data_IF_154733161178
#
_entry.id   IF_154733161178
#
_cell.length_a   1.000
_cell.length_b   1.000
_cell.length_c   1.000
_cell.angle_alpha   90.00
_cell.angle_beta   90.00
_cell.angle_gamma   90.00
#
_symmetry.space_group_name_H-M   'P 1'
#
loop_
_entity.id
_entity.type
_entity.pdbx_description
1 polymer ?
#
# COMPACT_ATOMS: atom_id res chain seq x y z
N UNK A 1 -1.54 14.20 32.75
CA UNK A 1 -1.78 13.31 31.83
C UNK A 1 -0.90 12.20 32.03
N UNK A 2 -0.87 10.36 31.69
CA UNK A 2 0.06 9.57 31.95
C UNK A 2 1.25 10.44 31.07
N UNK A 3 2.41 9.24 31.66
CA UNK A 3 3.69 8.81 30.68
C UNK A 3 3.54 8.28 30.07
N UNK A 4 2.76 8.37 28.58
CA UNK A 4 2.69 7.64 27.55
C UNK A 4 4.34 6.54 27.11
N UNK A 5 4.21 5.97 26.97
CA UNK A 5 5.15 5.00 25.93
C UNK A 5 5.66 5.23 25.07
N UNK A 6 6.54 5.24 24.17
CA UNK A 6 6.74 5.00 22.60
C UNK A 6 6.13 4.20 22.11
N UNK A 7 5.61 3.39 22.09
CA UNK A 7 4.68 2.46 21.82
C UNK A 7 3.25 2.50 21.36
N UNK A 8 2.38 3.64 22.77
CA UNK A 8 1.12 4.22 23.21
C UNK A 8 1.53 4.87 21.76
N UNK A 9 2.47 6.18 21.80
CA UNK A 9 2.48 6.98 20.88
C UNK A 9 2.68 6.55 19.81
N UNK A 10 3.37 5.51 19.01
CA UNK A 10 3.02 4.58 17.73
C UNK A 10 1.84 4.86 17.79
N UNK A 11 1.40 3.53 18.18
CA UNK A 11 0.29 2.65 18.46
C UNK A 11 -1.69 3.57 17.93
N UNK A 12 -0.76 4.85 18.57
CA UNK A 12 -2.28 6.10 18.64
C UNK A 12 -2.32 6.49 17.29
N UNK A 13 -0.75 7.28 16.72
CA UNK A 13 -0.53 7.48 15.72
C UNK A 13 -1.07 6.55 14.33
N UNK A 14 -0.65 5.47 14.32
CA UNK A 14 -1.43 4.32 13.34
C UNK A 14 -2.48 4.01 13.48
N UNK A 15 -3.31 4.10 14.51
CA UNK A 15 -4.21 4.15 14.85
C UNK A 15 -5.37 5.37 14.32
N UNK A 16 -4.93 6.27 13.46
CA UNK A 16 -5.14 7.35 13.35
C UNK A 16 -5.54 8.79 14.28
N UNK A 17 -5.06 8.28 15.48
CA UNK A 17 -5.02 9.53 16.47
C UNK A 17 -3.87 10.53 16.44
N UNK A 18 -4.85 12.05 15.78
CA UNK A 18 -3.86 12.97 15.23
C UNK A 18 -3.09 13.44 16.11
N UNK A 19 -1.46 13.60 16.65
CA UNK A 19 -1.32 13.94 17.43
C UNK A 19 -0.73 15.33 17.50
N UNK A 20 -1.09 15.88 17.97
CA UNK A 20 -1.27 17.56 18.05
C UNK A 20 0.25 18.22 19.11
N UNK A 21 0.83 19.00 18.02
CA UNK A 21 2.07 19.89 18.82
C UNK A 21 1.71 20.69 20.53
N UNK A 22 0.75 20.72 21.01
CA UNK A 22 0.35 20.53 22.37
C UNK A 22 0.57 19.52 23.22
N UNK A 23 0.04 18.28 22.49
CA UNK A 23 0.69 17.02 23.21
C UNK A 23 2.40 16.52 22.84
N UNK A 24 2.52 17.00 21.98
CA UNK A 24 4.61 16.93 21.64
C UNK A 24 4.79 17.87 23.12
N UNK A 25 4.55 19.08 23.19
CA UNK A 25 4.78 20.05 24.24
C UNK A 25 4.75 19.42 25.71
N UNK A 26 3.40 19.05 25.70
CA UNK A 26 3.22 18.19 27.25
C UNK A 26 4.00 16.82 26.98
N UNK A 27 4.36 16.07 26.12
CA UNK A 27 4.86 15.01 26.62
C UNK A 27 6.41 15.71 26.60
N UNK A 28 7.30 16.43 26.17
CA UNK A 28 8.61 16.66 26.43
C UNK A 28 8.80 17.23 27.65
N UNK A 29 8.03 18.39 27.93
CA UNK A 29 7.84 18.98 29.62
C UNK A 29 7.88 17.54 30.57
N UNK A 30 7.06 16.59 30.15
CA UNK A 30 7.20 15.34 30.75
C UNK A 30 8.77 14.36 31.20
N UNK A 31 8.91 14.47 29.63
CA UNK A 31 10.21 13.87 29.44
C UNK A 31 10.85 14.65 30.48
N UNK A 32 11.27 15.66 30.36
CA UNK A 32 12.12 16.47 31.01
C UNK A 32 11.99 16.33 32.34
N UNK A 33 10.79 16.48 32.96
CA UNK A 33 10.12 16.36 34.22
C UNK A 33 10.79 14.95 34.88
N UNK A 34 10.85 14.05 34.18
CA UNK A 34 11.28 12.65 34.47
C UNK A 34 12.76 11.82 34.69
N UNK A 35 13.39 12.79 33.40
CA UNK A 35 14.43 12.62 33.38
C UNK A 35 15.76 13.58 33.54
N UNK A 36 15.20 15.02 34.53
CA UNK A 36 16.13 15.94 34.87
C UNK A 36 16.73 16.36 33.56
N UNK A 37 16.94 16.30 32.69
CA UNK A 37 17.37 16.72 31.50
C UNK A 37 16.56 17.80 30.65
N UNK A 38 17.20 19.40 30.62
CA UNK A 38 16.45 20.24 30.06
C UNK A 38 16.43 19.99 28.19
N UNK A 39 17.10 19.23 28.45
CA UNK A 39 17.11 18.75 26.65
C UNK A 39 16.50 17.62 26.22
N UNK A 40 15.61 17.43 24.90
CA UNK A 40 15.13 16.92 24.08
C UNK A 40 15.73 15.23 23.85
N UNK A 41 15.46 14.11 24.65
CA UNK A 41 16.47 13.21 24.30
C UNK A 41 16.36 12.17 23.24
N UNK A 42 18.02 12.12 22.32
CA UNK A 42 17.51 11.37 21.33
C UNK A 42 17.08 10.18 21.42
N UNK A 43 16.04 9.62 20.66
CA UNK A 43 15.42 8.76 20.29
C UNK A 43 14.50 8.63 21.76
N UNK A 44 14.10 9.66 22.43
CA UNK A 44 13.35 9.56 23.64
C UNK A 44 11.34 9.98 23.03
N UNK A 45 10.77 10.50 24.24
CA UNK A 45 9.31 10.79 24.03
C UNK A 45 9.07 11.28 23.21
N UNK A 46 9.36 12.09 23.55
CA UNK A 46 9.41 13.62 22.59
C UNK A 46 9.82 13.59 21.16
N UNK A 47 10.99 13.37 20.98
CA UNK A 47 11.74 13.27 19.87
C UNK A 47 10.80 11.94 18.96
N UNK A 48 10.07 11.12 19.77
CA UNK A 48 9.14 10.22 18.91
C UNK A 48 7.68 11.05 18.81
N UNK A 49 6.86 11.35 19.59
CA UNK A 49 5.87 11.97 19.39
C UNK A 49 6.18 13.62 18.50
N UNK A 50 7.46 14.24 18.31
CA UNK A 50 7.32 15.32 17.15
C UNK A 50 7.93 14.46 15.95
N UNK A 51 8.07 13.30 15.74
CA UNK A 51 8.75 12.77 14.72
C UNK A 51 7.52 12.19 14.04
N UNK A 52 6.27 11.82 14.96
CA UNK A 52 5.25 11.00 14.25
C UNK A 52 4.28 12.07 13.75
N UNK A 53 3.88 13.25 14.71
CA UNK A 53 3.70 14.58 14.49
C UNK A 53 3.84 15.01 13.34
N UNK A 54 5.19 15.13 12.77
CA UNK A 54 6.00 15.64 11.04
C UNK A 54 5.31 14.64 10.30
N UNK A 55 5.82 13.78 11.00
CA UNK A 55 5.55 12.40 9.37
C UNK A 55 3.63 12.50 9.26
N UNK A 56 2.71 12.63 10.17
CA UNK A 56 1.33 12.69 10.16
C UNK A 56 0.63 14.20 9.41
N UNK A 57 1.43 15.58 9.83
CA UNK A 57 1.18 16.53 8.92
C UNK A 57 2.16 16.73 7.56
N UNK A 58 2.71 15.57 7.24
CA UNK A 58 3.49 15.64 5.81
C UNK A 58 2.47 14.98 5.07
N UNK A 59 1.45 13.51 5.48
CA UNK A 59 0.52 12.98 5.05
C UNK A 59 -0.62 13.18 4.84
N UNK A 60 -1.05 14.50 6.36
CA UNK A 60 -2.22 15.18 5.52
C UNK A 60 -2.17 16.15 4.74
N UNK A 61 -1.13 16.65 4.57
CA UNK A 61 -0.62 17.78 3.75
C UNK A 61 -0.62 17.35 2.05
N UNK A 62 0.01 15.89 1.79
CA UNK A 62 0.21 15.36 0.36
C UNK A 62 -1.62 14.68 0.46
N UNK A 63 -2.29 14.08 1.43
CA UNK A 63 -3.41 13.89 0.57
C UNK A 63 -4.33 14.92 0.44
N UNK A 64 -4.16 16.14 1.37
CA UNK A 64 -5.23 17.46 1.21
C UNK A 64 -4.69 18.01 -0.45
N UNK A 65 -3.30 18.09 -1.03
CA UNK A 65 -3.08 18.50 -1.34
C UNK A 65 -3.58 17.48 -3.08
N UNK A 66 -3.51 16.62 -2.77
CA UNK A 66 -4.07 15.59 -3.77
C UNK A 66 -5.97 15.69 -4.28
N UNK A 67 -6.54 16.01 -2.78
CA UNK A 67 -7.77 16.31 -3.11
C UNK A 67 -8.33 17.20 -3.66
N UNK A 68 -7.67 18.29 -3.41
CA UNK A 68 -7.52 19.95 -4.61
C UNK A 68 -7.46 19.28 -5.80
N UNK A 69 -6.95 18.20 -6.45
CA UNK A 69 -6.58 17.98 -8.10
C UNK A 69 -7.90 17.77 -7.92
N UNK A 70 -8.92 17.97 -9.27
CA UNK A 70 -9.83 16.73 -10.11
C UNK A 70 -9.28 15.47 -10.04
N UNK A 71 -9.89 14.77 -10.08
CA UNK A 71 -9.74 12.79 -10.25
C UNK A 71 -9.03 12.99 -11.63
N UNK A 72 -9.23 13.21 -12.53
CA UNK A 72 -8.87 12.96 -14.35
C UNK A 72 -6.86 13.76 -13.49
N UNK A 73 -6.45 14.43 -12.98
CA UNK A 73 -4.89 15.25 -12.86
C UNK A 73 -4.05 14.16 -12.51
N UNK A 74 -4.85 13.18 -11.60
CA UNK A 74 -3.58 12.53 -10.07
C UNK A 74 -2.93 11.58 -11.33
N UNK A 75 -1.41 11.98 -11.07
CA UNK A 75 -0.54 10.84 -11.97
C UNK A 75 -0.39 10.08 -11.06
N UNK A 76 0.71 9.11 -11.33
CA UNK A 76 1.23 7.88 -10.71
C UNK A 76 2.10 8.70 -9.49
N UNK A 77 3.21 9.67 -10.04
CA UNK A 77 3.78 10.30 -9.07
C UNK A 77 3.33 10.97 -7.73
N UNK A 78 2.45 11.65 -7.98
CA UNK A 78 0.98 11.77 -7.20
C UNK A 78 0.86 10.68 -5.98
N UNK A 79 0.41 9.52 -6.79
CA UNK A 79 0.03 8.52 -5.91
C UNK A 79 1.25 7.83 -5.04
N UNK A 80 2.34 7.89 -5.28
CA UNK A 80 3.53 7.45 -4.93
C UNK A 80 3.88 8.60 -4.09
N UNK A 81 3.81 10.00 -4.11
CA UNK A 81 4.56 10.42 -2.91
C UNK A 81 3.26 10.56 -2.17
N UNK A 82 2.35 10.33 -2.08
CA UNK A 82 1.07 9.78 -0.57
C UNK A 82 1.09 8.74 -0.04
N UNK A 83 1.83 7.75 -1.22
CA UNK A 83 2.30 6.04 -0.93
C UNK A 83 3.50 6.23 -0.27
N UNK A 84 4.60 7.34 -0.02
CA UNK A 84 5.98 7.26 0.59
C UNK A 84 5.63 8.18 1.72
N UNK A 85 4.78 9.45 1.80
CA UNK A 85 4.31 9.91 3.06
C UNK A 85 3.71 8.75 4.35
N UNK A 86 2.75 7.95 3.76
CA UNK A 86 2.08 6.81 4.07
C UNK A 86 2.95 5.89 4.96
N UNK A 87 3.44 5.60 4.14
CA UNK A 87 4.91 4.35 4.48
C UNK A 87 5.84 5.15 5.46
N UNK A 88 5.98 6.17 5.51
CA UNK A 88 7.08 6.97 6.44
C UNK A 88 5.98 7.00 8.14
N UNK A 89 5.30 7.37 7.94
CA UNK A 89 4.29 7.35 8.98
C UNK A 89 3.83 5.81 9.40
N UNK A 90 3.69 4.90 8.98
CA UNK A 90 3.59 3.34 9.63
C UNK A 90 4.64 2.42 9.63
N UNK A 91 5.27 3.16 9.05
CA UNK A 91 6.71 2.46 9.33
C UNK A 91 7.02 1.41 8.11
N UNK A 92 5.75 0.99 7.99
CA UNK A 92 5.66 -0.63 6.33
C UNK A 92 4.79 -0.01 5.33
N UNK A 93 5.03 -1.13 4.47
CA UNK A 93 4.52 -0.92 3.08
C UNK A 93 2.45 -0.36 3.23
N UNK A 94 1.75 0.71 2.74
CA UNK A 94 0.57 0.99 3.41
C UNK A 94 -0.45 -0.30 2.58
N UNK A 95 -1.37 -0.41 3.15
CA UNK A 95 -2.53 -1.27 3.36
C UNK A 95 -3.30 -1.48 2.05
N UNK A 96 -3.69 -2.39 1.71
CA UNK A 96 -4.72 -2.16 0.68
C UNK A 96 -6.12 -1.80 1.44
N UNK A 97 -6.46 -0.40 0.80
CA UNK A 97 -8.03 0.36 1.53
C UNK A 97 -7.16 1.43 1.41
N UNK A 98 -6.03 1.63 2.02
CA UNK A 98 -5.36 3.00 2.10
C UNK A 98 -5.80 3.47 1.50
N UNK A 99 -5.76 5.04 2.07
CA UNK A 99 -5.72 6.34 1.01
C UNK A 99 -4.77 6.60 -0.30
N UNK A 100 -3.39 5.65 0.04
CA UNK A 100 -2.36 5.44 -1.12
C UNK A 100 -3.11 4.47 -2.22
N UNK A 101 -3.25 3.75 -1.63
CA UNK A 101 -4.06 2.82 -2.60
C UNK A 101 -5.27 3.16 -3.46
N UNK A 102 -5.95 3.89 -2.62
CA UNK A 102 -7.07 4.50 -3.26
C UNK A 102 -6.42 5.49 -4.41
N UNK A 103 -5.74 6.63 -3.86
CA UNK A 103 -4.92 7.53 -5.07
C UNK A 103 -4.23 6.75 -6.24
N UNK A 104 -3.76 5.58 -6.14
CA UNK A 104 -3.13 4.96 -6.90
C UNK A 104 -4.14 4.36 -8.36
N UNK A 105 -5.00 3.75 -7.68
CA UNK A 105 -6.37 3.02 -8.17
C UNK A 105 -6.74 4.24 -9.15
N UNK A 106 -6.16 5.05 -8.25
CA UNK A 106 -7.43 6.63 -9.71
C UNK A 106 -6.20 7.12 -10.97
N UNK A 107 -5.15 7.18 -10.29
CA UNK A 107 -3.85 7.05 -11.09
C UNK A 107 -3.63 6.12 -12.23
N UNK A 108 -4.12 4.76 -11.98
CA UNK A 108 -3.97 3.64 -12.97
C UNK A 108 -5.23 3.70 -13.68
N UNK A 109 -6.29 4.31 -13.32
CA UNK A 109 -7.47 4.13 -14.62
C UNK A 109 -7.39 6.01 -15.51
N UNK A 110 -6.51 6.39 -14.73
CA UNK A 110 -6.44 8.07 -15.85
C UNK A 110 -5.39 7.61 -17.00
N UNK A 111 -4.43 6.51 -16.62
CA UNK A 111 -3.21 6.27 -17.13
C UNK A 111 -4.13 5.55 -18.57
N UNK A 112 -4.88 4.77 -18.24
CA UNK A 112 -5.52 3.37 -18.48
C UNK A 112 -6.57 4.66 -19.82
N UNK A 113 -6.87 5.66 -19.38
CA UNK A 113 -7.78 6.23 -20.34
C UNK A 113 -7.03 7.03 -21.47
N UNK A 114 -6.04 7.26 -21.06
CA UNK A 114 -5.46 8.37 -22.15
C UNK A 114 -4.30 7.46 -23.35
N UNK A 115 -3.94 5.92 -22.99
CA UNK A 115 -3.62 5.01 -23.71
C UNK A 115 -5.03 4.56 -24.55
N UNK A 116 -5.97 4.16 -24.26
CA UNK A 116 -7.47 4.26 -24.96
C UNK A 116 -7.56 5.38 -25.85
N UNK A 117 -7.59 7.29 -25.59
CA UNK A 117 -7.35 8.02 -26.53
C UNK A 117 -6.44 7.93 -27.11
N UNK A 118 -5.53 7.98 -27.11
CA UNK A 118 -3.81 7.59 -27.99
C UNK A 118 -4.60 6.53 -29.35
N UNK A 119 -5.02 5.24 -28.60
CA UNK A 119 -4.84 4.40 -29.48
C UNK A 119 -6.12 4.59 -30.68
N UNK A 120 -7.25 5.03 -29.80
CA UNK A 120 -8.57 5.51 -30.71
C UNK A 120 -8.27 6.58 -32.10
N UNK A 121 -6.94 7.29 -31.64
CA UNK A 121 -6.46 8.13 -32.96
C UNK A 121 -5.73 8.13 -34.18
N UNK A 122 -5.22 6.84 -33.62
CA UNK A 122 -3.90 6.37 -34.40
C UNK A 122 -5.18 5.09 -35.29
N UNK A 123 -5.76 4.38 -34.55
CA UNK A 123 -6.86 3.50 -35.60
C UNK A 123 -7.70 4.07 -36.23
N UNK A 124 -8.01 5.53 -36.75
CA UNK A 124 -8.51 6.12 -37.48
C UNK A 124 -7.66 6.87 -38.54
N UNK A 125 -6.28 6.52 -38.72
CA UNK A 125 -5.76 6.93 -39.80
C UNK A 125 -5.54 5.70 -40.79
N UNK A 126 -5.57 4.69 -40.24
CA UNK A 126 -5.08 3.40 -41.42
C UNK A 126 -6.65 2.96 -42.15
N UNK A 127 -7.75 3.37 -42.01
CA UNK A 127 -8.56 2.82 -42.77
C UNK A 127 -9.05 3.38 -43.99
N UNK A 128 -8.22 4.90 -44.08
CA UNK A 128 -8.45 5.82 -45.61
C UNK A 128 -7.16 5.73 -46.44
N UNK A 129 -5.91 4.38 -46.37
CA UNK A 129 -5.45 4.04 -47.62
C UNK A 129 -5.76 3.15 -48.21
N UNK A 130 -6.83 2.46 -48.62
CA UNK A 130 -6.84 1.48 -49.63
C UNK A 130 -7.47 1.21 -50.77
N UNK A 131 -7.08 1.77 -51.37
CA UNK A 131 -7.32 2.04 -52.94
C UNK A 131 -5.81 1.86 -53.74
N UNK A 132 -5.56 1.48 -54.72
CA UNK A 132 -4.63 1.16 -55.41
C UNK A 132 -2.93 1.05 -54.78
N UNK A 133 -1.98 -0.07 -55.13
CA UNK A 133 -1.93 -1.02 -55.97
C UNK A 133 -1.74 -2.41 -55.76
N UNK A 134 -2.09 -3.24 -56.52
CA UNK A 134 -1.25 -4.34 -56.70
C UNK A 134 -1.14 -5.19 -57.88
N UNK A 135 0.34 -5.15 -57.92
CA UNK A 135 1.08 -5.36 -59.58
C UNK A 135 2.66 -5.86 -59.33
N UNK A 136 2.89 -7.08 -59.53
CA UNK A 136 3.70 -7.16 -60.15
C UNK A 136 5.11 -7.99 -59.56
N UNK A 137 6.10 -9.22 -59.82
CA UNK A 137 6.67 -10.16 -59.72
C UNK A 137 8.04 -10.59 -59.89
N UNK A 138 9.00 -11.23 -59.33
CA UNK A 138 9.91 -12.04 -59.54
C UNK A 138 11.47 -11.90 -60.30
N UNK A 139 12.32 -12.64 -59.78
CA UNK A 139 13.53 -13.20 -60.72
C UNK A 139 14.73 -11.95 -61.10
N UNK A 140 15.48 -12.88 -60.85
CA UNK A 140 16.47 -13.90 -60.82
C UNK A 140 18.43 -13.79 -60.90
N UNK A 141 18.86 -13.90 -60.30
CA UNK A 141 20.53 -14.49 -60.46
C UNK A 141 21.17 -12.83 -60.70
N UNK A 142 22.46 -12.77 -60.38
CA UNK A 142 23.78 -14.13 -60.28
C UNK A 142 24.82 -13.29 -59.66
N UNK A 143 26.00 -14.98 -59.40
CA UNK A 143 27.49 -14.75 -58.60
C UNK A 143 28.36 -14.27 -60.17
N UNK A 144 29.33 -14.65 -59.30
CA UNK A 144 30.58 -15.01 -58.68
C UNK A 144 31.88 -14.72 -58.27
N UNK A 145 32.41 -14.93 -57.11
CA UNK A 145 33.94 -14.61 -56.42
C UNK A 145 34.75 -13.70 -56.64
N UNK A 146 36.35 -13.43 -55.89
CA UNK A 146 37.06 -14.46 -55.39
C UNK A 146 37.51 -13.23 -54.37
N UNK A 147 38.56 -13.78 -53.21
CA UNK A 147 39.25 -15.07 -52.95
C UNK A 147 40.33 -14.97 -52.15
N UNK A 148 40.88 -15.82 -51.52
CA UNK A 148 41.92 -15.83 -50.47
C UNK A 148 42.01 -15.34 -49.12
N UNK A 149 42.29 -15.64 -47.87
CA UNK A 149 43.27 -16.87 -47.57
C UNK A 149 43.38 -17.69 -46.32
N UNK A 150 44.10 -18.73 -45.65
CA UNK A 150 43.66 -19.33 -44.46
C UNK A 150 44.98 -19.79 -43.88
N UNK A 151 45.67 -19.85 -42.66
CA UNK A 151 46.20 -21.47 -41.95
C UNK A 151 46.39 -20.90 -40.44
N UNK A 152 46.34 -21.56 -39.18
CA UNK A 152 47.20 -22.24 -38.47
C UNK A 152 47.72 -21.07 -37.56
N UNK A 153 48.30 -21.77 -35.94
CA UNK A 153 47.94 -22.83 -35.46
C UNK A 153 47.99 -22.56 -33.77
N UNK A 154 47.71 -23.91 -32.84
CA UNK A 154 48.76 -24.16 -31.61
C UNK A 154 49.64 -23.26 -31.17
N UNK A 155 49.67 -23.59 -29.77
CA UNK A 155 49.42 -24.48 -28.32
C UNK A 155 50.07 -23.54 -27.33
N UNK A 156 49.59 -24.68 -25.87
CA UNK A 156 49.23 -25.50 -25.81
C UNK A 156 48.93 -24.77 -23.93
N UNK A 157 48.52 -25.35 -22.98
CA UNK A 157 48.49 -26.96 -22.24
C UNK A 157 47.65 -27.12 -20.93
N UNK A 158 47.29 -28.68 -20.58
CA UNK A 158 47.00 -28.66 -19.37
C UNK A 158 47.72 -29.54 -18.57
N UNK A 159 47.63 -30.32 -17.15
CA UNK A 159 47.81 -31.44 -17.14
C UNK A 159 46.39 -31.47 -15.73
N UNK A 160 45.48 -32.77 -15.98
CA UNK A 160 45.51 -33.46 -14.76
C UNK A 160 45.26 -33.35 -12.93
N UNK A 161 44.41 -34.14 -12.58
CA UNK A 161 43.49 -35.37 -12.87
C UNK A 161 42.64 -35.90 -11.73
N UNK A 162 41.80 -36.41 -12.29
CA UNK A 162 40.55 -37.53 -11.43
C UNK A 162 40.06 -37.49 -10.03
N UNK A 163 39.04 -38.44 -9.82
CA UNK A 163 38.75 -39.38 -9.90
C UNK A 163 37.11 -39.38 -9.66
N UNK A 164 36.87 -40.84 -10.70
CA UNK A 164 35.32 -40.66 -11.01
C UNK A 164 34.69 -42.29 -10.54
N UNK A 165 33.62 -42.06 -9.25
CA UNK A 165 33.10 -43.48 -9.09
C UNK A 165 31.44 -43.55 -8.89
N UNK A 166 30.47 -43.92 -8.75
CA UNK A 166 30.20 -45.18 -10.03
C UNK A 166 29.02 -45.03 -10.12
N UNK A 167 27.88 -45.93 -11.17
CA UNK A 167 27.16 -45.93 -11.54
C UNK A 167 26.15 -46.66 -11.08
N UNK A 168 24.56 -46.62 -10.63
CA UNK A 168 23.87 -47.43 -10.97
C UNK A 168 22.39 -47.45 -11.26
N UNK A 169 21.03 -47.07 -12.09
CA UNK A 169 19.62 -47.72 -12.19
C UNK A 169 18.71 -47.41 -11.03
N UNK A 170 17.62 -46.35 -11.52
CA UNK A 170 15.86 -46.87 -11.68
C UNK A 170 15.68 -47.39 -10.57
N UNK A 171 14.36 -47.17 -10.72
CA UNK A 171 13.54 -46.22 -11.30
C UNK A 171 12.05 -45.69 -10.60
N UNK A 172 11.56 -45.12 -10.90
CA UNK A 172 9.92 -44.81 -10.79
C UNK A 172 9.07 -45.07 -9.28
N UNK A 173 8.53 -43.54 -9.20
CA UNK A 173 7.16 -43.24 -9.19
C UNK A 173 6.46 -43.56 -7.47
N UNK A 174 6.08 -42.78 -6.59
CA UNK A 174 4.77 -42.48 -5.34
C UNK A 174 5.37 -42.44 -4.56
N UNK A 175 4.28 -42.04 -3.23
CA UNK A 175 4.42 -42.01 -1.97
C UNK A 175 5.95 -40.93 -1.24
N UNK A 176 5.47 -39.66 -1.28
CA UNK A 176 5.14 -39.10 -0.01
C UNK A 176 3.78 -38.04 -0.53
N UNK A 177 3.15 -38.59 0.57
CA UNK A 177 1.83 -38.44 0.99
C UNK A 177 2.29 -37.78 2.16
N UNK A 178 1.22 -37.24 2.82
CA UNK A 178 1.45 -36.91 4.31
C UNK A 178 2.59 -36.77 5.58
N UNK A 179 2.63 -34.91 4.99
CA UNK A 179 3.64 -34.14 6.36
C UNK A 179 2.69 -32.82 6.42
N UNK A 180 1.65 -32.47 6.66
CA UNK A 180 0.87 -31.36 6.00
C UNK A 180 -0.22 -31.40 7.07
N UNK A 181 -0.28 -31.79 8.69
CA UNK A 181 -0.30 -31.79 9.90
C UNK A 181 0.21 -31.25 10.98
N UNK A 182 0.53 -30.22 11.55
CA UNK A 182 1.05 -30.16 12.64
C UNK A 182 1.57 -28.38 12.81
N UNK A 183 0.24 -27.51 12.72
CA UNK A 183 0.73 -25.97 13.34
C UNK A 183 -0.40 -24.96 13.89
N UNK A 184 -1.69 -25.92 13.82
CA UNK A 184 -3.06 -24.95 14.82
C UNK A 184 -3.42 -25.94 15.66
N UNK A 185 -3.50 -24.72 16.55
CA UNK A 185 -4.02 -24.64 17.97
C UNK A 185 -4.17 -23.11 18.71
N UNK A 186 -3.12 -22.64 18.71
CA UNK A 186 -3.38 -20.99 19.25
C UNK A 186 -4.08 -20.18 18.35
N UNK A 187 -4.12 -20.57 17.11
CA UNK A 187 -4.89 -18.91 16.16
C UNK A 187 -6.28 -19.38 15.85
N UNK A 188 -6.70 -20.42 16.56
CA UNK A 188 -8.13 -21.12 16.46
C UNK A 188 -9.09 -20.13 17.34
N UNK A 189 -8.05 -20.47 19.01
CA UNK A 189 -8.90 -19.68 20.36
C UNK A 189 -8.98 -18.56 19.71
N UNK A 190 -7.99 -17.68 19.38
CA UNK A 190 -7.79 -16.38 19.13
C UNK A 190 -9.61 -15.78 18.00
N UNK A 191 -9.45 -16.41 16.73
CA UNK A 191 -10.78 -16.71 16.01
C UNK A 191 -12.15 -16.77 16.48
N UNK A 192 -12.49 -17.58 17.50
CA UNK A 192 -13.30 -17.60 18.43
C UNK A 192 -13.84 -16.84 19.27
N UNK A 193 -12.98 -16.34 19.81
CA UNK A 193 -13.08 -14.95 21.14
C UNK A 193 -13.36 -13.31 20.00
N UNK A 194 -12.80 -13.37 18.86
CA UNK A 194 -13.11 -12.28 17.95
C UNK A 194 -14.57 -12.81 17.47
N UNK A 195 -14.91 -13.42 17.04
CA UNK A 195 -16.00 -14.02 16.92
C UNK A 195 -17.21 -13.76 17.62
N UNK A 196 -16.99 -13.47 19.09
CA UNK A 196 -17.46 -13.44 20.14
C UNK A 196 -17.95 -12.23 20.29
N UNK A 197 -16.74 -11.48 20.25
CA UNK A 197 -16.70 -9.85 20.53
C UNK A 197 -17.58 -8.90 19.28
N UNK A 198 -17.41 -9.75 17.87
CA UNK A 198 -18.06 -9.08 17.07
C UNK A 198 -19.53 -8.99 17.19
N UNK A 199 -19.94 -10.19 17.83
CA UNK A 199 -21.65 -10.28 18.18
C UNK A 199 -22.04 -9.39 19.24
N UNK A 200 -20.95 -9.31 20.33
CA UNK A 200 -21.34 -8.39 21.22
C UNK A 200 -21.52 -7.46 20.81
N UNK A 201 -20.53 -6.86 20.09
CA UNK A 201 -20.87 -4.98 19.62
C UNK A 201 -22.00 -5.03 18.74
N UNK A 202 -21.97 -6.12 17.86
CA UNK A 202 -23.35 -5.88 16.74
C UNK A 202 -24.24 -5.58 18.19
N UNK A 203 -24.63 -6.13 19.14
CA UNK A 203 -26.17 -6.22 20.24
C UNK A 203 -25.99 -4.72 21.19
N UNK A 204 -24.68 -4.24 20.34
CA UNK A 204 -24.23 -3.00 21.61
C UNK A 204 -24.28 -2.05 20.71
N UNK A 205 -24.41 -1.94 19.39
CA UNK A 205 -24.69 -1.04 17.94
C UNK A 205 -26.37 -1.04 18.28
N UNK A 206 -27.01 -2.25 18.37
CA UNK A 206 -28.57 -2.24 17.96
C UNK A 206 -29.57 -1.30 19.50
N UNK A 207 -28.55 -1.33 20.58
CA UNK A 207 -28.76 -0.60 21.68
C UNK A 207 -28.84 0.67 21.75
N UNK A 208 -27.47 0.92 20.95
CA UNK A 208 -27.71 2.37 20.91
C UNK A 208 -28.42 3.14 19.64
N UNK A 209 -28.84 2.54 18.65
CA UNK A 209 -29.43 2.77 17.80
C UNK A 209 -31.01 2.88 18.32
N UNK A 210 -31.66 1.98 19.47
CA UNK A 210 -32.55 2.06 20.35
C UNK A 210 -32.94 3.19 21.11
N UNK A 211 -31.48 3.60 21.93
CA UNK A 211 -31.37 4.85 22.73
C UNK A 211 -31.05 6.31 21.73
N UNK A 212 -31.14 6.26 20.65
CA UNK A 212 -31.00 7.28 19.53
C UNK A 212 -31.97 7.93 19.32
N UNK A 213 -33.13 6.99 18.75
CA UNK A 213 -34.22 6.93 18.67
C UNK A 213 -35.48 7.44 19.72
N UNK A 214 -35.19 6.96 21.11
CA UNK A 214 -35.23 7.70 22.19
C UNK A 214 -35.58 9.01 22.61
N UNK A 215 -34.31 9.27 22.60
CA UNK A 215 -33.24 10.48 23.00
C UNK A 215 -34.42 11.81 21.71
N UNK A 216 -34.21 11.38 19.86
CA UNK A 216 -34.71 11.97 19.05
C UNK A 216 -36.46 12.02 19.44
N UNK A 217 -37.05 11.23 20.52
CA UNK A 217 -38.50 11.61 20.54
C UNK A 217 -38.72 12.62 22.04
N UNK A 218 -37.65 12.29 22.81
CA UNK A 218 -37.46 13.63 23.99
C UNK A 218 -37.23 14.47 23.62
N UNK A 219 -36.23 14.94 22.70
CA UNK A 219 -35.89 16.38 21.96
C UNK A 219 -37.09 16.90 21.88
N UNK A 220 -37.76 16.08 20.45
CA UNK A 220 -39.43 16.40 19.91
C UNK A 220 -40.26 17.32 21.54
N UNK A 221 -40.23 16.17 22.19
CA UNK A 221 -41.03 16.86 23.26
C UNK A 221 -40.21 18.21 24.20
N UNK A 222 -39.04 17.92 24.24
CA UNK A 222 -38.70 19.20 24.74
C UNK A 222 -39.38 20.63 24.24
N UNK A 223 -39.06 20.56 22.81
CA UNK A 223 -39.14 21.42 21.90
C UNK A 223 -40.49 22.25 21.83
N UNK A 224 -41.33 21.02 21.99
CA UNK A 224 -42.76 21.30 21.61
C UNK A 224 -43.40 22.14 23.30
N UNK A 225 -42.40 21.74 24.63
CA UNK A 225 -42.33 22.37 25.72
C UNK A 225 -42.17 23.67 25.65
N UNK A 226 -41.12 23.92 24.82
CA UNK A 226 -40.25 25.14 24.58
C UNK A 226 -41.14 26.22 23.68
N UNK A 227 -42.06 25.53 22.78
CA UNK A 227 -42.81 26.44 21.75
C UNK A 227 -44.36 26.72 23.11
N UNK A 228 -44.84 26.06 23.66
CA UNK A 228 -45.72 26.05 24.79
C UNK A 228 -45.47 27.13 25.69
N UNK A 229 -43.98 27.50 26.32
CA UNK A 229 -43.80 28.65 27.02
C UNK A 229 -43.72 29.76 26.46
N UNK A 230 -43.32 29.44 25.32
CA UNK A 230 -43.18 30.95 24.23
C UNK A 230 -45.01 31.71 24.12
N UNK A 231 -45.72 30.89 24.31
CA UNK A 231 -47.28 31.28 23.29
C UNK A 231 -47.58 31.36 24.79
N UNK A 232 -47.14 31.88 26.03
CA UNK A 232 -48.08 31.82 27.34
C UNK A 232 -47.15 33.12 28.13
#
# INVERSE_FOLDING_TARGET
MAATDKETIKNLAENGHIITAKEVADIDKAEKALTGNDHTVKNGLAATAQSMHDKQQTFLKTEADLKRKPESDITKDDAKELQTAEARLLGHRPPAGSAAATFQSIADKNEAAHQREDASIEGRKETAVKADQNASTNEKEDAPAKDSGVSEKKEAATPHQDEVVSAKSDPSTAKITDSFEKKDDATVSEATEITKKKTEITKEMDEIIKKKDEIAKEMKEVEKRMDEILDS
#
